data_IF_378035230010
#
_entry.id   IF_378035230010
#
_cell.length_a   1.000
_cell.length_b   1.000
_cell.length_c   1.000
_cell.angle_alpha   90.00
_cell.angle_beta   90.00
_cell.angle_gamma   90.00
#
_symmetry.space_group_name_H-M   'P 1'
#
loop_
_entity.id
_entity.type
_entity.pdbx_description
1 polymer ?
#
# COMPACT_ATOMS: atom_id res chain seq x y z
N UNK A 1 -15.01 12.45 15.79
CA UNK A 1 -14.76 11.41 16.44
C UNK A 1 -12.82 11.05 16.90
N UNK A 2 -12.58 10.73 17.87
CA UNK A 2 -11.13 11.15 18.57
C UNK A 2 -10.57 9.38 18.19
N UNK A 3 -9.50 9.06 18.08
CA UNK A 3 -8.89 7.90 18.08
C UNK A 3 -8.78 7.55 19.73
N UNK A 4 -8.76 6.68 20.61
CA UNK A 4 -8.26 6.73 21.63
C UNK A 4 -7.42 5.34 21.85
N UNK A 5 -6.79 4.98 20.98
CA UNK A 5 -5.39 4.53 20.81
C UNK A 5 -4.89 4.12 19.72
N UNK A 6 -3.62 4.25 19.63
CA UNK A 6 -2.47 4.38 18.50
C UNK A 6 -1.68 3.34 18.62
N UNK A 7 -1.48 2.43 17.79
CA UNK A 7 -0.50 1.25 17.55
C UNK A 7 0.56 2.00 16.65
N UNK A 8 1.60 1.42 17.06
CA UNK A 8 3.06 1.89 15.86
C UNK A 8 3.75 0.82 15.76
N UNK A 9 3.61 0.58 14.64
CA UNK A 9 4.53 -0.12 13.28
C UNK A 9 5.92 0.25 13.86
N UNK A 10 7.14 -0.46 13.85
CA UNK A 10 8.32 0.30 13.54
C UNK A 10 9.14 0.76 12.29
N UNK A 11 8.61 -0.10 11.61
CA UNK A 11 9.14 0.87 10.04
C UNK A 11 7.56 0.36 9.15
N UNK A 12 8.02 0.75 8.03
CA UNK A 12 6.84 0.59 6.83
C UNK A 12 7.82 -0.49 6.03
N UNK A 13 6.93 -0.52 4.08
CA UNK A 13 7.75 -1.50 3.72
C UNK A 13 9.17 -1.42 2.91
N UNK A 14 9.65 -2.00 2.76
CA UNK A 14 10.77 -2.20 2.16
C UNK A 14 10.94 -1.31 0.95
N UNK A 15 11.97 -0.45 0.89
CA UNK A 15 12.02 0.33 -0.49
C UNK A 15 11.08 1.54 -0.81
N UNK A 16 10.02 2.29 0.50
CA UNK A 16 9.50 2.77 0.56
C UNK A 16 10.10 4.37 1.39
N UNK A 17 10.93 4.64 0.90
CA UNK A 17 12.05 5.72 1.37
C UNK A 17 11.46 6.84 0.96
N UNK A 18 10.72 6.94 -0.13
CA UNK A 18 10.13 8.35 -0.46
C UNK A 18 9.04 8.78 0.35
N UNK A 19 8.46 7.71 1.19
CA UNK A 19 7.52 8.40 2.22
C UNK A 19 7.66 7.62 3.62
N UNK A 20 9.41 7.37 3.54
CA UNK A 20 9.57 6.86 5.31
C UNK A 20 9.00 5.78 5.44
N UNK A 21 8.54 5.07 4.90
CA UNK A 21 7.77 3.97 5.01
C UNK A 21 6.15 4.00 6.02
N UNK A 22 5.84 4.58 4.65
CA UNK A 22 4.26 4.63 4.94
C UNK A 22 3.37 3.67 5.00
N UNK A 23 2.30 3.63 6.13
CA UNK A 23 1.82 2.61 6.61
C UNK A 23 0.65 1.66 5.93
N UNK A 24 -0.10 2.78 4.87
CA UNK A 24 -1.10 1.96 3.84
C UNK A 24 0.42 1.15 2.98
N UNK A 25 1.03 1.01 2.86
CA UNK A 25 1.92 0.03 1.45
C UNK A 25 2.27 -0.72 2.69
N UNK A 26 2.55 -1.32 4.26
CA UNK A 26 2.34 -1.96 4.80
C UNK A 26 1.31 -2.94 5.59
N UNK A 27 0.14 -2.30 5.97
CA UNK A 27 -0.83 -2.78 6.81
C UNK A 27 -1.77 -1.77 6.83
N UNK A 28 -3.40 -2.44 6.85
CA UNK A 28 -4.41 -1.81 6.65
C UNK A 28 -5.07 -2.56 7.35
N UNK A 29 -6.94 -1.79 7.94
CA UNK A 29 -7.77 -2.60 8.16
C UNK A 29 -9.02 -3.00 7.09
N UNK A 30 -8.93 -4.57 7.34
CA UNK A 30 -9.46 -5.43 6.36
C UNK A 30 -11.59 -4.87 7.30
N UNK A 31 -11.35 -4.70 8.95
CA UNK A 31 -12.05 -4.98 9.84
C UNK A 31 -11.96 -4.49 11.04
N UNK A 32 -12.87 -3.60 11.85
CA UNK A 32 -12.62 -3.85 13.14
C UNK A 32 -11.64 -4.66 13.70
N UNK A 33 -10.84 -4.53 14.82
CA UNK A 33 -9.62 -5.52 15.03
C UNK A 33 -8.93 -6.92 14.15
N UNK A 34 -9.54 -6.37 12.42
CA UNK A 34 -8.90 -7.07 11.77
C UNK A 34 -7.92 -6.06 10.76
N UNK A 35 -6.85 -7.08 10.48
CA UNK A 35 -5.28 -5.72 9.81
C UNK A 35 -4.73 -6.78 8.41
N UNK A 36 -4.93 -6.15 7.68
CA UNK A 36 -4.21 -7.30 6.16
C UNK A 36 -2.83 -6.44 6.81
N UNK A 37 -1.47 -7.31 7.06
CA UNK A 37 -0.30 -6.67 6.68
C UNK A 37 0.47 -7.57 5.22
N UNK A 38 1.01 -6.86 4.61
CA UNK A 38 2.35 -7.20 3.74
C UNK A 38 3.24 -8.00 4.40
N UNK A 39 3.48 -9.37 3.26
CA UNK A 39 4.08 -10.52 3.57
C UNK A 39 4.93 -11.16 2.52
N UNK A 40 6.02 -11.60 3.29
CA UNK A 40 6.84 -12.36 2.51
C UNK A 40 7.39 -13.95 3.40
N UNK A 41 7.40 -14.66 3.07
CA UNK A 41 7.42 -16.45 3.49
C UNK A 41 9.20 -16.08 3.27
N UNK A 42 9.49 -15.92 2.12
CA UNK A 42 11.23 -15.66 1.66
C UNK A 42 11.87 -14.91 2.96
N UNK A 43 12.83 -15.40 3.94
CA UNK A 43 13.64 -15.36 4.77
C UNK A 43 14.61 -14.24 4.47
N UNK A 44 15.03 -14.52 3.22
CA UNK A 44 16.34 -13.90 2.16
C UNK A 44 15.73 -12.18 2.12
N UNK A 45 14.50 -12.16 1.95
CA UNK A 45 13.63 -10.83 1.75
C UNK A 45 14.21 -9.83 2.48
N UNK A 46 14.60 -8.94 2.73
CA UNK A 46 14.92 -7.63 3.88
C UNK A 46 13.04 -7.41 4.50
N UNK A 47 12.28 -7.60 3.85
CA UNK A 47 10.87 -7.59 3.66
C UNK A 47 10.04 -8.47 4.83
N UNK A 48 10.95 -9.44 4.72
CA UNK A 48 10.37 -10.71 5.60
C UNK A 48 10.94 -10.15 7.24
N UNK A 49 11.99 -9.40 7.59
CA UNK A 49 12.43 -9.18 8.98
C UNK A 49 10.89 -7.70 9.38
N UNK A 50 10.89 -7.15 8.65
CA UNK A 50 10.15 -6.10 8.92
C UNK A 50 8.47 -6.71 8.92
N UNK A 51 7.99 -7.01 8.24
CA UNK A 51 6.61 -8.08 8.31
C UNK A 51 6.50 -8.91 9.76
N UNK A 52 7.26 -9.55 10.03
CA UNK A 52 7.93 -10.24 11.45
C UNK A 52 8.03 -9.66 12.89
N UNK A 53 8.44 -8.16 12.45
CA UNK A 53 8.36 -7.53 13.53
C UNK A 53 6.68 -6.50 13.94
N UNK A 54 5.90 -5.93 12.73
CA UNK A 54 5.08 -5.58 12.67
C UNK A 54 3.98 -6.76 12.90
N UNK A 55 3.77 -7.77 12.58
CA UNK A 55 3.18 -9.45 13.29
C UNK A 55 3.18 -9.22 14.88
N UNK A 56 4.53 -9.26 15.37
CA UNK A 56 4.89 -9.24 16.48
C UNK A 56 4.00 -8.04 17.30
N UNK A 57 3.97 -6.89 16.82
CA UNK A 57 3.53 -5.63 17.48
C UNK A 57 2.30 -5.96 17.38
N UNK A 58 1.41 -6.26 16.20
CA UNK A 58 -0.07 -6.69 15.71
C UNK A 58 -0.91 -7.49 17.09
N UNK A 59 0.10 -8.53 17.22
CA UNK A 59 -0.66 -9.57 18.39
C UNK A 59 -0.68 -9.19 19.63
N UNK A 60 0.11 -8.71 19.98
CA UNK A 60 0.62 -8.36 21.31
C UNK A 60 0.03 -6.89 22.12
N UNK A 61 -0.80 -6.02 20.88
CA UNK A 61 -1.40 -4.99 21.01
C UNK A 61 -2.84 -5.06 20.99
N UNK A 62 -3.72 -5.49 21.71
CA UNK A 62 -5.21 -5.46 21.16
C UNK A 62 -5.83 -3.96 21.15
N UNK A 63 -6.95 -3.88 20.11
CA UNK A 63 -7.40 -2.66 19.71
C UNK A 63 -7.64 -1.64 20.92
N UNK A 64 -8.19 -0.16 20.41
CA UNK A 64 -9.15 0.69 21.91
C UNK A 64 -9.97 -0.03 22.71
N UNK A 65 -10.90 -1.10 21.75
CA UNK A 65 -11.80 -2.04 22.53
C UNK A 65 -11.66 -3.14 23.12
N UNK A 66 -10.29 -3.65 23.69
CA UNK A 66 -9.58 -4.74 23.89
C UNK A 66 -9.53 -5.90 23.22
N UNK A 67 -10.11 -5.87 21.94
CA UNK A 67 -10.35 -6.57 20.94
C UNK A 67 -8.95 -7.08 20.22
N UNK A 68 -8.35 -8.07 20.48
CA UNK A 68 -7.07 -9.54 19.97
C UNK A 68 -7.14 -9.00 18.46
N UNK A 69 -5.90 -8.36 17.41
CA UNK A 69 -5.62 -8.25 16.64
C UNK A 69 -5.84 -9.59 15.47
N UNK A 70 -7.01 -9.46 14.73
CA UNK A 70 -6.47 -10.06 13.88
C UNK A 70 -5.82 -10.40 12.76
N UNK A 71 -4.64 -10.86 12.43
CA UNK A 71 -3.49 -10.81 11.68
C UNK A 71 -3.77 -11.32 10.24
N UNK A 72 -4.22 -10.94 8.92
CA UNK A 72 -4.22 -11.41 7.52
C UNK A 72 -2.83 -11.11 7.15
N UNK A 73 -2.47 -12.28 6.41
CA UNK A 73 -1.04 -11.81 5.51
C UNK A 73 -1.24 -11.76 3.93
N UNK A 74 -1.22 -10.66 3.49
CA UNK A 74 -1.23 -10.55 1.95
C UNK A 74 0.40 -10.98 1.35
N UNK A 75 0.31 -11.91 0.17
CA UNK A 75 2.23 -11.92 -0.15
C UNK A 75 2.61 -10.95 -1.10
N UNK A 76 3.09 -10.41 -0.74
CA UNK A 76 3.78 -9.09 -1.59
C UNK A 76 4.21 -10.15 -3.06
N UNK A 77 4.04 -8.90 -4.07
CA UNK A 77 5.02 -9.20 -5.53
C UNK A 77 6.33 -9.96 -5.29
N UNK A 78 6.81 -10.73 -5.90
CA UNK A 78 8.30 -10.79 -6.33
C UNK A 78 8.83 -9.06 -6.46
N UNK A 79 10.31 -9.31 -5.85
CA UNK A 79 10.74 -8.25 -5.63
C UNK A 79 10.63 -7.57 -7.68
N UNK A 80 10.62 -6.40 -7.66
CA UNK A 80 10.63 -5.73 -8.67
C UNK A 80 11.64 -4.98 -9.04
N UNK A 81 12.55 -4.55 -9.94
CA UNK A 81 13.00 -3.29 -10.01
C UNK A 81 13.18 -2.52 -11.27
N UNK A 82 13.61 -1.32 -10.65
CA UNK A 82 13.55 -0.37 -12.27
C UNK A 82 14.58 -0.82 -13.31
N UNK A 83 14.34 -0.88 -14.34
CA UNK A 83 15.45 -1.14 -15.69
C UNK A 83 15.12 0.30 -16.57
N UNK A 84 16.11 0.00 -17.62
CA UNK A 84 16.55 1.00 -18.50
C UNK A 84 15.56 1.56 -19.44
N UNK A 85 14.24 0.67 -19.50
CA UNK A 85 12.94 0.83 -20.32
C UNK A 85 12.37 1.76 -19.38
N UNK A 86 12.22 1.84 -18.20
CA UNK A 86 11.50 2.74 -16.81
C UNK A 86 12.13 4.21 -17.40
N UNK A 87 13.38 4.24 -17.35
CA UNK A 87 13.78 5.64 -17.40
C UNK A 87 13.67 6.90 -18.39
N UNK A 88 13.22 8.12 -17.84
CA UNK A 88 13.04 8.91 -18.77
C UNK A 88 14.10 9.26 -19.94
N UNK A 89 13.63 8.97 -21.05
CA UNK A 89 14.44 9.26 -22.33
C UNK A 89 14.91 10.30 -22.34
N UNK A 90 16.24 10.54 -22.71
CA UNK A 90 17.07 11.53 -22.16
C UNK A 90 16.87 12.96 -22.72
N UNK A 91 16.15 13.44 -23.26
CA UNK A 91 15.52 15.03 -23.79
C UNK A 91 13.80 14.90 -23.52
N UNK A 92 12.75 13.97 -23.51
CA UNK A 92 11.45 14.48 -23.53
C UNK A 92 10.48 14.38 -22.45
N UNK A 93 10.55 14.93 -22.20
CA UNK A 93 8.86 15.27 -20.95
C UNK A 93 9.72 15.37 -19.50
N UNK A 94 10.77 15.67 -19.34
CA UNK A 94 11.59 16.46 -17.45
C UNK A 94 10.16 18.05 -18.18
N UNK A 95 9.31 17.57 -17.24
CA UNK A 95 8.14 18.66 -16.94
C UNK A 95 8.79 19.38 -15.67
N UNK A 96 9.36 20.19 -16.17
CA UNK A 96 10.46 21.32 -15.39
C UNK A 96 9.26 22.17 -14.62
N UNK A 97 9.29 22.73 -14.06
CA UNK A 97 7.98 23.52 -13.46
C UNK A 97 8.67 24.91 -13.72
N UNK A 98 8.42 25.34 -14.55
CA UNK A 98 8.09 26.69 -15.97
C UNK A 98 7.11 27.80 -14.46
N UNK A 99 7.89 27.83 -13.18
CA UNK A 99 8.27 28.91 -12.11
C UNK A 99 8.42 29.99 -12.59
N UNK A 100 7.85 30.95 -12.51
CA UNK A 100 8.61 32.45 -12.49
C UNK A 100 8.84 32.54 -10.96
N UNK A 101 9.84 32.02 -10.24
CA UNK A 101 10.51 32.59 -9.00
C UNK A 101 11.66 31.35 -8.71
N UNK A 102 12.93 32.45 -8.50
CA UNK A 102 13.76 31.67 -7.54
C UNK A 102 13.09 31.76 -6.01
N UNK A 103 12.85 30.18 -5.90
CA UNK A 103 12.95 29.89 -4.37
C UNK A 103 13.03 28.14 -4.78
N UNK A 104 13.45 27.88 -3.64
CA UNK A 104 14.36 26.56 -2.97
C UNK A 104 14.23 25.27 -4.47
N UNK A 105 15.60 24.86 -3.76
CA UNK A 105 16.00 23.69 -4.27
C UNK A 105 14.85 22.98 -4.29
N UNK A 106 14.30 21.92 -5.38
CA UNK A 106 13.60 21.18 -5.28
C UNK A 106 14.50 19.81 -5.13
N UNK A 107 14.63 19.10 -4.28
CA UNK A 107 15.02 17.80 -4.18
C UNK A 107 14.04 16.85 -5.17
N UNK A 108 13.98 16.89 -6.22
CA UNK A 108 13.75 15.74 -6.79
C UNK A 108 14.87 14.58 -6.86
N UNK A 109 14.07 13.58 -5.96
CA UNK A 109 14.32 12.44 -5.50
C UNK A 109 15.27 11.71 -6.87
N UNK A 110 16.13 11.81 -6.99
CA UNK A 110 16.89 10.96 -8.09
C UNK A 110 16.22 9.57 -8.65
N UNK A 111 15.88 9.11 -9.65
CA UNK A 111 15.33 7.27 -9.99
C UNK A 111 16.28 7.16 -10.49
N UNK A 112 17.40 5.74 -9.97
CA UNK A 112 17.88 4.89 -10.80
C UNK A 112 17.66 3.84 -11.28
N UNK A 113 18.12 3.40 -11.94
CA UNK A 113 18.45 1.89 -12.45
C UNK A 113 18.16 0.37 -11.57
N UNK A 114 17.95 -0.09 -11.24
CA UNK A 114 18.03 -1.03 -10.60
C UNK A 114 17.67 -0.93 -8.81
N UNK A 115 17.33 0.20 -8.82
CA UNK A 115 16.07 0.30 -7.40
C UNK A 115 15.00 -0.72 -7.28
N UNK A 116 14.92 -1.12 -6.16
CA UNK A 116 13.92 -2.16 -5.56
C UNK A 116 12.41 -0.88 -5.69
N UNK A 117 11.21 -1.57 -6.48
CA UNK A 117 10.31 -0.58 -6.54
C UNK A 117 9.23 -1.21 -4.91
N UNK A 118 8.56 -0.06 -4.37
CA UNK A 118 8.25 -0.55 -3.27
C UNK A 118 6.90 -1.22 -3.19
N UNK A 119 6.77 -2.50 -4.14
CA UNK A 119 5.25 -3.20 -4.25
C UNK A 119 4.68 -3.63 -3.06
N UNK A 120 3.31 -3.27 -3.42
CA UNK A 120 2.30 -4.01 -2.24
C UNK A 120 1.25 -3.94 -2.37
N UNK A 121 0.86 -5.10 -2.30
CA UNK A 121 -0.90 -5.83 -2.53
C UNK A 121 -1.96 -4.53 -1.47
N UNK A 122 -1.15 -3.88 -0.38
CA UNK A 122 -2.10 -3.63 0.82
C UNK A 122 -2.26 -2.19 0.45
N UNK A 123 -1.94 -1.34 -0.78
CA UNK A 123 -1.92 -0.34 -1.39
C UNK A 123 -2.71 -0.32 -2.03
N UNK A 124 -4.16 -0.72 -1.64
CA UNK A 124 -5.64 -0.52 -2.29
C UNK A 124 -6.60 0.38 -1.60
N UNK A 125 -7.44 0.71 -2.51
CA UNK A 125 -8.67 1.20 -2.17
C UNK A 125 -9.78 0.20 -2.32
N UNK A 126 -10.67 0.72 -0.61
CA UNK A 126 -12.21 0.42 -0.42
C UNK A 126 -12.88 1.01 -1.23
N UNK A 127 -13.88 0.88 -2.32
CA UNK A 127 -14.98 1.96 -2.59
C UNK A 127 -16.26 1.44 -2.30
N UNK A 128 -17.24 2.62 -2.18
CA UNK A 128 -18.38 2.16 -1.41
C UNK A 128 -18.73 2.01 -0.28
N UNK A 129 -19.82 1.87 0.41
CA UNK A 129 -20.62 2.07 1.31
C UNK A 129 -20.19 0.93 2.82
N UNK A 130 -19.97 1.31 3.90
CA UNK A 130 -19.93 0.00 4.53
C UNK A 130 -21.10 -0.81 4.84
N UNK A 131 -20.78 -2.14 4.57
CA UNK A 131 -22.29 -3.29 4.51
C UNK A 131 -22.75 -3.02 3.22
N UNK A 132 -22.57 -1.79 2.17
CA UNK A 132 -23.26 -1.79 0.84
C UNK A 132 -22.75 -2.02 0.05
N UNK A 133 -23.36 -1.95 -1.17
CA UNK A 133 -22.79 -1.63 -2.51
C UNK A 133 -21.05 -1.34 -2.98
N UNK A 134 -20.36 -1.70 -3.12
CA UNK A 134 -19.12 -1.87 -3.49
C UNK A 134 -18.15 -2.48 -3.47
N UNK A 135 -16.37 -2.28 -3.84
CA UNK A 135 -15.32 -2.87 -4.22
C UNK A 135 -14.39 -2.67 -3.57
N UNK A 136 -12.88 -3.65 -4.27
CA UNK A 136 -11.90 -3.33 -3.65
C UNK A 136 -10.83 -2.93 -5.17
N UNK A 137 -10.68 -1.86 -5.26
CA UNK A 137 -9.81 -1.41 -6.45
C UNK A 137 -8.34 -2.23 -5.94
N UNK A 138 -7.56 -3.10 -6.69
CA UNK A 138 -6.43 -3.56 -6.05
C UNK A 138 -5.07 -3.56 -7.15
N UNK A 139 -3.86 -3.04 -6.83
CA UNK A 139 -2.96 -3.61 -8.03
C UNK A 139 -2.62 -4.54 -8.60
N UNK A 140 -2.73 -4.86 -9.66
CA UNK A 140 -2.12 -6.29 -10.30
C UNK A 140 -0.66 -5.73 -11.20
N UNK A 141 0.56 -6.58 -10.70
CA UNK A 141 2.04 -6.37 -11.26
C UNK A 141 2.37 -7.37 -12.24
N UNK A 142 1.28 -8.59 -12.56
CA UNK A 142 1.39 -9.27 -13.25
C UNK A 142 2.55 -10.29 -13.16
N UNK A 143 2.25 -11.16 -11.99
CA UNK A 143 2.59 -12.10 -11.23
C UNK A 143 1.72 -13.27 -10.42
N UNK A 144 2.09 -14.38 -10.22
CA UNK A 144 1.39 -15.22 -9.90
C UNK A 144 0.48 -14.84 -8.26
N UNK A 145 1.04 -14.37 -7.79
CA UNK A 145 0.89 -13.74 -6.59
C UNK A 145 -0.54 -12.62 -6.57
N UNK A 146 -0.85 -11.85 -8.02
CA UNK A 146 -2.14 -11.01 -7.98
C UNK A 146 -2.97 -12.30 -8.00
N UNK A 147 -3.04 -13.14 -8.13
CA UNK A 147 -4.24 -14.37 -7.70
C UNK A 147 -4.53 -14.57 -6.07
N UNK A 148 -3.26 -14.79 -5.78
CA UNK A 148 -3.37 -14.90 -4.29
C UNK A 148 -3.98 -13.73 -3.62
N UNK A 149 -3.45 -12.24 -3.70
CA UNK A 149 -3.73 -11.31 -3.45
C UNK A 149 -5.24 -11.19 -3.57
N UNK A 150 -6.03 -11.25 -4.76
CA UNK A 150 -7.42 -11.56 -5.36
C UNK A 150 -8.02 -12.16 -4.32
N UNK A 151 -7.64 -13.77 -3.75
CA UNK A 151 -8.11 -14.59 -2.97
C UNK A 151 -8.25 -14.16 -1.27
N UNK A 152 -7.04 -13.88 -1.71
CA UNK A 152 -7.20 -12.84 0.40
C UNK A 152 -8.67 -11.79 0.45
N UNK A 153 -8.18 -11.07 -0.20
CA UNK A 153 -9.09 -9.56 -0.49
C UNK A 153 -10.46 -10.26 -0.59
N UNK A 154 -10.72 -11.06 -1.56
CA UNK A 154 -12.24 -11.69 -1.55
C UNK A 154 -12.63 -12.55 -0.07
N UNK A 155 -12.00 -13.18 0.69
CA UNK A 155 -12.10 -13.77 1.94
C UNK A 155 -12.22 -12.44 3.11
N UNK A 156 -11.54 -11.56 2.90
CA UNK A 156 -11.22 -10.08 3.66
C UNK A 156 -12.62 -9.47 3.41
N UNK A 157 -13.08 -8.96 2.46
CA UNK A 157 -14.32 -8.49 2.33
C UNK A 157 -15.33 -9.31 0.97
N UNK A 158 -16.07 -10.27 2.03
CA UNK A 158 -16.95 -10.91 1.67
C UNK A 158 -18.04 -10.44 0.98
N UNK A 159 -18.17 -10.34 -0.44
CA UNK A 159 -19.69 -9.80 -1.11
C UNK A 159 -19.26 -8.40 -1.84
N UNK A 160 -17.64 -7.98 -1.50
CA UNK A 160 -17.63 -7.29 -2.39
C UNK A 160 -16.80 -7.61 -3.72
N UNK A 161 -16.57 -7.22 -4.58
CA UNK A 161 -15.86 -7.05 -6.23
C UNK A 161 -14.48 -6.73 -5.85
N UNK A 162 -13.85 -7.80 -6.43
CA UNK A 162 -12.34 -7.11 -6.32
C UNK A 162 -11.64 -7.21 -7.84
N UNK A 163 -11.56 -5.87 -8.20
CA UNK A 163 -11.08 -5.52 -9.22
C UNK A 163 -9.44 -5.44 -9.26
N UNK A 164 -8.74 -6.24 -9.87
CA UNK A 164 -7.19 -5.94 -10.16
C UNK A 164 -7.09 -5.41 -11.08
N UNK A 165 -6.28 -4.32 -10.85
CA UNK A 165 -6.13 -3.05 -12.15
C UNK A 165 -4.39 -3.43 -12.89
N UNK A 166 -4.33 -3.77 -14.06
CA UNK A 166 -3.09 -4.05 -14.36
C UNK A 166 -2.12 -2.83 -14.45
N UNK A 167 -2.16 -1.91 -13.52
CA UNK A 167 -1.11 -0.28 -13.61
C UNK A 167 -0.23 -0.29 -12.66
N UNK A 168 -0.57 -1.45 -11.57
CA UNK A 168 0.43 -1.18 -10.83
C UNK A 168 1.71 -1.34 -10.78
N UNK A 169 2.51 -1.89 -12.00
CA UNK A 169 3.80 -1.08 -11.79
C UNK A 169 3.92 -0.11 -12.64
N UNK A 170 2.69 0.42 -13.13
CA UNK A 170 3.72 1.90 -13.70
C UNK A 170 3.43 2.87 -12.67
N UNK A 171 2.45 2.62 -11.98
CA UNK A 171 2.26 3.79 -10.31
C UNK A 171 3.27 3.75 -9.59
N UNK A 172 3.61 2.37 -9.33
CA UNK A 172 4.68 2.43 -8.07
C UNK A 172 6.10 2.94 -8.81
N UNK A 173 5.83 2.63 -9.72
CA UNK A 173 7.84 3.41 -10.30
C UNK A 173 7.86 4.67 -10.03
N UNK A 174 6.52 5.55 -9.52
CA UNK A 174 6.85 6.78 -9.06
C UNK A 174 6.67 6.62 -7.54
N UNK A 175 6.81 5.61 -6.85
CA UNK A 175 6.39 5.71 -5.38
C UNK A 175 5.28 5.64 -4.82
N UNK A 176 3.93 5.01 -5.24
CA UNK A 176 2.97 4.87 -4.97
C UNK A 176 2.02 4.09 -5.39
N UNK A 177 0.92 3.67 -4.96
CA UNK A 177 -0.20 3.05 -5.96
C UNK A 177 -1.68 2.99 -5.66
N UNK A 178 -2.72 2.56 -6.16
CA UNK A 178 -4.23 3.04 -6.18
C UNK A 178 -4.22 3.71 -4.62
N UNK A 179 -3.81 3.21 -3.78
CA UNK A 179 -4.10 3.64 -2.41
C UNK A 179 -3.94 5.31 -2.29
N UNK A 180 -2.25 5.64 -2.36
CA UNK A 180 -1.86 6.90 -2.75
C UNK A 180 -2.36 7.78 -3.45
N UNK A 181 -3.15 7.86 -4.52
CA UNK A 181 -3.67 8.05 -5.48
C UNK A 181 -5.24 8.65 -5.69
N UNK A 182 -5.75 8.03 -4.21
CA UNK A 182 -7.41 8.13 -3.83
C UNK A 182 -7.54 9.08 -2.83
N UNK A 183 -8.94 9.68 -2.17
CA UNK A 183 -9.09 10.25 -1.57
C UNK A 183 -10.71 9.74 -1.03
N UNK A 184 -11.36 8.87 -0.20
CA UNK A 184 -12.30 8.59 0.06
C UNK A 184 -13.08 9.92 0.80
N UNK A 185 -14.68 10.18 0.21
CA UNK A 185 -15.49 11.49 1.00
C UNK A 185 -16.70 10.28 1.36
N UNK A 186 -16.36 9.86 2.68
CA UNK A 186 -17.59 9.86 3.61
C UNK A 186 -18.95 9.90 3.03
N UNK A 187 -20.31 9.47 2.75
CA UNK A 187 -21.18 9.49 2.86
C UNK A 187 -21.88 10.36 3.87
N UNK A 188 -22.10 11.35 4.11
CA UNK A 188 -23.13 12.07 5.16
C UNK A 188 -24.23 10.91 5.84
N UNK A 189 -23.73 10.53 6.48
CA UNK A 189 -24.38 9.96 7.55
C UNK A 189 -25.99 10.56 7.92
N UNK A 190 -27.17 11.04 6.87
CA UNK A 190 -28.47 11.50 7.06
C UNK A 190 -28.65 11.17 8.89
N UNK A 191 -28.77 11.54 10.30
CA UNK A 191 -29.00 10.95 11.31
C UNK A 191 -30.39 10.28 10.58
N UNK A 192 -31.58 9.39 11.67
CA UNK A 192 -32.78 8.80 11.79
C UNK A 192 -33.26 9.58 12.16
#
# INVERSE_FOLDING_TARGET
MIAEKVIWLPRGLTADEDTNGHIDNIACFAAPAKVILSWTDDQSDPQFAISREALAVLQSNPDARGRNIEVIKIQIPPAMYRTEDDMPVSNSARCSIVGDAADEQIEETERTVGERLAASYANFYIAGEPGGPGGIVCPAFGAGTDVLAAQVLTKCFPGREIVMVPCGREIVLDGGNIHCITQQQPACMMAP
#
